data_IF_984510957001
#
_entry.id   IF_984510957001
#
_cell.length_a   1.000
_cell.length_b   1.000
_cell.length_c   1.000
_cell.angle_alpha   90.00
_cell.angle_beta   90.00
_cell.angle_gamma   90.00
#
_symmetry.space_group_name_H-M   'P 1'
#
loop_
_entity.id
_entity.type
_entity.pdbx_description
1 polymer ?
#
# COMPACT_ATOMS: atom_id res chain seq x y z
N UNK A 1 -22.75 0.23 -6.06
CA UNK A 1 -21.30 1.26 -5.99
C UNK A 1 -20.68 1.23 -7.14
N UNK A 2 -19.68 2.72 -6.59
CA UNK A 2 -19.05 2.53 -8.21
C UNK A 2 -17.82 2.00 -7.72
N UNK A 3 -16.64 1.51 -9.04
CA UNK A 3 -15.35 0.84 -8.52
C UNK A 3 -14.35 1.77 -8.88
N UNK A 4 -13.75 1.95 -7.89
CA UNK A 4 -12.48 2.84 -7.51
C UNK A 4 -11.25 2.35 -7.69
N UNK A 5 -10.08 3.00 -8.03
CA UNK A 5 -8.54 2.43 -8.31
C UNK A 5 -8.01 3.62 -7.44
N UNK A 6 -7.80 2.22 -6.41
CA UNK A 6 -6.99 3.14 -5.18
C UNK A 6 -5.34 2.51 -4.90
N UNK A 7 -4.76 3.41 -5.59
CA UNK A 7 -3.19 3.44 -5.72
C UNK A 7 -2.79 3.47 -4.44
N UNK A 8 -2.23 2.12 -3.55
CA UNK A 8 -1.33 2.67 -2.40
C UNK A 8 -0.09 3.05 -3.47
N UNK A 9 0.63 4.04 -2.29
CA UNK A 9 2.20 4.10 -2.58
C UNK A 9 2.90 4.20 -1.35
N UNK A 10 4.04 3.38 -1.31
CA UNK A 10 5.21 3.71 -0.31
C UNK A 10 6.63 4.17 -0.46
N UNK A 11 7.23 3.89 0.42
CA UNK A 11 8.82 4.09 0.08
C UNK A 11 9.56 2.68 0.76
N UNK A 12 10.31 1.95 -0.29
CA UNK A 12 10.82 0.73 0.11
C UNK A 12 12.44 1.13 0.94
N UNK A 13 12.86 -0.01 1.52
CA UNK A 13 13.99 0.23 2.10
C UNK A 13 15.30 0.15 1.74
N UNK A 14 15.47 0.73 0.43
CA UNK A 14 16.82 1.07 -0.32
C UNK A 14 18.08 2.12 0.20
N UNK A 15 19.18 2.05 0.52
CA UNK A 15 19.72 3.43 0.94
C UNK A 15 20.76 3.11 0.12
N UNK A 16 21.37 4.84 0.10
CA UNK A 16 20.80 6.03 0.62
C UNK A 16 19.84 6.43 0.55
N UNK A 17 19.34 6.19 -0.88
CA UNK A 17 17.94 6.62 -0.85
C UNK A 17 17.00 5.56 -1.18
N UNK A 18 15.62 5.79 -0.39
CA UNK A 18 14.25 4.85 -0.83
C UNK A 18 13.88 5.25 -1.93
N UNK A 19 13.51 4.14 -2.99
CA UNK A 19 12.33 4.07 -4.47
C UNK A 19 11.14 4.21 -3.61
N UNK A 20 9.93 4.79 -4.58
CA UNK A 20 8.60 4.73 -4.49
C UNK A 20 8.20 3.35 -5.10
N UNK A 21 7.16 2.90 -4.38
CA UNK A 21 6.59 1.50 -4.70
C UNK A 21 5.01 2.07 -5.17
N UNK A 22 4.49 1.56 -5.54
CA UNK A 22 3.01 1.44 -6.02
C UNK A 22 2.37 0.29 -6.65
N UNK A 23 0.94 0.00 -6.43
CA UNK A 23 0.15 -1.02 -6.60
C UNK A 23 -1.19 -0.94 -6.42
N UNK A 24 -1.95 -1.03 -7.03
CA UNK A 24 -3.44 -0.63 -7.18
C UNK A 24 -3.99 -1.73 -6.75
N UNK A 25 -5.31 -1.59 -6.05
CA UNK A 25 -6.38 -2.32 -5.58
C UNK A 25 -8.13 -1.58 -5.97
N UNK A 26 -8.53 -2.70 -6.89
CA UNK A 26 -10.04 -2.25 -7.29
C UNK A 26 -11.06 -2.41 -5.62
N UNK A 27 -11.61 -1.56 -5.65
CA UNK A 27 -12.52 -1.51 -4.52
C UNK A 27 -14.08 -0.51 -4.68
N UNK A 28 -14.98 -1.33 -4.44
CA UNK A 28 -16.55 -0.50 -4.26
C UNK A 28 -16.93 0.20 -3.21
N UNK A 29 -17.05 1.34 -3.56
CA UNK A 29 -17.74 2.54 -2.56
C UNK A 29 -19.23 2.69 -3.19
N UNK A 30 -19.87 3.14 -2.48
CA UNK A 30 -21.09 4.43 -2.61
C UNK A 30 -20.92 5.39 -3.44
N UNK A 31 -19.60 6.60 -2.65
CA UNK A 31 -19.58 7.56 -3.00
C UNK A 31 -17.90 7.23 -3.13
N UNK A 32 -17.17 8.42 -3.39
CA UNK A 32 -15.65 8.70 -3.26
C UNK A 32 -15.66 8.80 -1.51
N UNK A 33 -14.67 7.65 -1.68
CA UNK A 33 -14.29 7.06 0.22
C UNK A 33 -13.48 8.28 1.25
N UNK A 34 -13.53 8.28 2.22
CA UNK A 34 -12.69 8.92 2.93
C UNK A 34 -11.48 8.27 3.85
N UNK A 35 -10.59 8.98 4.05
CA UNK A 35 -9.17 8.04 4.54
C UNK A 35 -9.76 7.22 5.38
N UNK A 36 -10.72 7.34 6.59
CA UNK A 36 -11.03 6.07 7.57
C UNK A 36 -11.52 4.76 6.90
N UNK A 37 -11.92 5.40 5.48
CA UNK A 37 -12.57 4.04 4.74
C UNK A 37 -11.91 2.91 3.88
N UNK A 38 -10.51 3.91 3.95
CA UNK A 38 -9.63 3.26 3.33
C UNK A 38 -9.15 2.12 3.51
N UNK A 39 -8.61 0.74 3.30
CA UNK A 39 -8.62 -0.69 4.10
C UNK A 39 -7.16 -0.47 4.45
N UNK A 40 -6.55 -1.11 5.45
CA UNK A 40 -4.95 -1.89 5.37
C UNK A 40 -4.83 -2.79 4.52
N UNK A 41 -3.90 -2.43 3.53
CA UNK A 41 -3.11 -3.56 2.66
C UNK A 41 -2.10 -4.04 2.91
N UNK A 42 -1.40 -5.46 2.79
CA UNK A 42 -0.35 -6.00 3.06
C UNK A 42 0.85 -5.86 1.34
N UNK A 43 1.99 -6.18 1.64
CA UNK A 43 2.88 -6.54 0.44
C UNK A 43 4.07 -7.66 1.01
N UNK A 44 4.62 -7.96 0.30
CA UNK A 44 5.58 -8.82 0.61
C UNK A 44 6.97 -7.96 0.57
N UNK A 45 7.28 -7.55 1.80
CA UNK A 45 8.87 -6.65 2.08
C UNK A 45 9.83 -7.19 1.90
N UNK A 46 9.85 -8.46 1.49
CA UNK A 46 11.37 -9.09 0.77
C UNK A 46 11.86 -8.50 -0.43
N UNK A 47 10.74 -8.17 -0.98
CA UNK A 47 10.96 -8.08 -2.60
C UNK A 47 11.50 -6.14 -2.27
N UNK A 48 11.29 -5.35 -1.52
CA UNK A 48 11.60 -4.21 -1.08
C UNK A 48 12.60 -3.42 0.03
N UNK A 49 13.66 -5.24 0.19
CA UNK A 49 14.18 -4.51 1.36
C UNK A 49 13.77 -3.91 3.00
N UNK A 50 12.01 -4.65 3.20
CA UNK A 50 12.01 -4.21 4.13
C UNK A 50 11.48 -5.24 5.24
N UNK A 51 11.94 -6.14 5.05
CA UNK A 51 11.85 -7.35 5.80
C UNK A 51 12.68 -8.71 5.18
N UNK A 52 12.84 -10.01 6.27
CA UNK A 52 13.28 -11.18 5.70
C UNK A 52 12.85 -12.31 5.27
N UNK A 53 12.80 -13.43 3.86
CA UNK A 53 12.30 -13.84 3.46
C UNK A 53 11.01 -14.60 3.94
N UNK A 54 11.51 -15.06 5.25
CA UNK A 54 10.98 -16.23 6.49
C UNK A 54 9.71 -15.60 6.98
N UNK A 55 9.91 -13.69 7.45
CA UNK A 55 8.65 -13.36 7.83
C UNK A 55 8.75 -12.00 7.07
N UNK A 56 8.20 -12.24 5.89
CA UNK A 56 8.25 -10.41 5.05
C UNK A 56 6.89 -9.90 5.03
N UNK A 57 5.93 -10.50 5.23
CA UNK A 57 4.63 -9.25 4.92
C UNK A 57 4.83 -8.45 6.05
N UNK A 58 4.68 -7.16 4.76
CA UNK A 58 4.34 -5.47 5.61
C UNK A 58 3.34 -5.01 5.39
N UNK A 59 2.60 -3.85 6.59
CA UNK A 59 1.12 -3.42 6.37
C UNK A 59 1.70 -1.88 5.39
N UNK A 60 0.68 -1.57 4.30
CA UNK A 60 -0.29 -0.62 4.49
C UNK A 60 -1.14 0.09 4.90
N UNK A 61 -0.79 1.13 6.10
CA UNK A 61 -1.63 1.94 6.48
C UNK A 61 -1.64 3.29 5.69
N UNK A 62 -3.21 3.60 5.26
CA UNK A 62 -3.85 5.00 4.07
C UNK A 62 -3.02 6.33 5.27
N UNK A 63 -2.62 7.04 4.81
CA UNK A 63 -2.10 8.20 6.16
C UNK A 63 -2.46 9.42 4.75
N UNK A 64 -2.97 9.61 3.71
CA UNK A 64 -3.83 11.02 2.99
C UNK A 64 -4.16 10.27 1.81
N UNK A 65 -4.89 10.87 1.31
CA UNK A 65 -6.00 10.62 0.30
C UNK A 65 -6.38 12.21 -0.43
#
# INVERSE_FOLDING_TARGET
MTKFKLEYIWLDGYTPVPNLRGKTQIKEFDTFPTLEQLPLWGFDGSSTNQAEGRSSDCVLKPVAI
#
